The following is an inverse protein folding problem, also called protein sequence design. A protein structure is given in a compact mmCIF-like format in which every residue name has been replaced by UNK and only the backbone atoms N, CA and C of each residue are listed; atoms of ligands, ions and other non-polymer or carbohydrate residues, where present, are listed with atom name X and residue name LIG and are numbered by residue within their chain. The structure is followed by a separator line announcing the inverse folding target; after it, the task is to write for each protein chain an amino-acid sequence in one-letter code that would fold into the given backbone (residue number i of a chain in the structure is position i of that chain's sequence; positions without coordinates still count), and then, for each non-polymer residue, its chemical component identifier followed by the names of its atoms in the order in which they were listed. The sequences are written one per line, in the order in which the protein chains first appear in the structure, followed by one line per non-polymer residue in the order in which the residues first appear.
data_IF_178608688976
#
_entry.id   IF_178608688976
#
_cell.length_a   1.000
_cell.length_b   1.000
_cell.length_c   1.000
_cell.angle_alpha   90.00
_cell.angle_beta   90.00
_cell.angle_gamma   90.00
#
_symmetry.space_group_name_H-M   'P 1'
#
loop_
_entity.id
_entity.type
_entity.pdbx_description
1 polymer ?
#
# COMPACT_ATOMS: atom_id res chain seq x y z
N UNK A 1 -21.30 24.69 -50.81
CA UNK A 1 -20.58 23.60 -49.92
C UNK A 1 -20.11 24.16 -48.36
N UNK A 2 -21.06 23.86 -47.33
CA UNK A 2 -20.87 24.46 -46.06
C UNK A 2 -22.07 23.56 -45.21
N UNK A 3 -22.70 22.42 -46.18
CA UNK A 3 -23.55 21.96 -44.70
C UNK A 3 -22.98 20.35 -44.14
N UNK A 4 -21.44 20.08 -44.85
CA UNK A 4 -20.69 18.53 -44.30
C UNK A 4 -20.22 18.92 -42.95
N UNK A 5 -19.80 20.09 -42.47
CA UNK A 5 -18.86 19.99 -41.45
C UNK A 5 -19.67 19.83 -39.79
N UNK A 6 -20.92 20.00 -40.04
CA UNK A 6 -21.91 19.67 -38.77
C UNK A 6 -22.20 18.49 -38.38
N UNK A 7 -22.03 17.55 -39.27
CA UNK A 7 -22.29 16.22 -39.22
C UNK A 7 -21.01 14.61 -38.70
N UNK A 8 -19.70 15.52 -38.67
CA UNK A 8 -18.64 15.20 -38.51
C UNK A 8 -17.94 15.24 -36.49
N UNK A 9 -19.12 15.95 -35.71
CA UNK A 9 -18.69 16.02 -34.07
C UNK A 9 -19.12 15.00 -33.42
N UNK A 10 -20.89 14.04 -34.34
CA UNK A 10 -21.59 13.55 -33.43
C UNK A 10 -20.23 11.81 -32.82
N UNK A 11 -19.23 11.66 -33.77
CA UNK A 11 -18.95 10.60 -33.67
C UNK A 11 -18.39 9.91 -32.93
N UNK A 12 -17.73 10.56 -31.71
CA UNK A 12 -17.04 10.21 -30.06
C UNK A 12 -17.55 10.38 -29.12
N UNK A 13 -18.96 9.51 -28.85
CA UNK A 13 -19.15 8.69 -27.37
C UNK A 13 -19.86 7.47 -27.68
N UNK A 14 -18.29 6.24 -27.87
CA UNK A 14 -18.54 5.47 -27.72
C UNK A 14 -18.16 5.90 -26.11
N UNK A 15 -19.22 4.35 -25.64
CA UNK A 15 -19.79 4.19 -24.65
C UNK A 15 -18.07 3.22 -23.98
N UNK A 16 -17.61 3.58 -23.20
CA UNK A 16 -16.80 3.57 -22.14
C UNK A 16 -17.46 2.22 -21.45
N UNK A 17 -17.52 0.70 -22.05
CA UNK A 17 -18.10 -0.18 -21.27
C UNK A 17 -16.92 0.19 -20.16
N UNK A 18 -17.39 0.09 -18.55
CA UNK A 18 -16.51 0.32 -17.48
C UNK A 18 -16.67 -1.47 -17.25
N UNK A 19 -15.27 -1.72 -16.73
CA UNK A 19 -14.73 -2.94 -16.45
C UNK A 19 -15.50 -3.00 -14.81
N UNK A 20 -15.94 -4.37 -14.63
CA UNK A 20 -16.62 -4.75 -13.60
C UNK A 20 -15.21 -4.78 -12.47
N UNK A 21 -15.48 -4.31 -11.63
CA UNK A 21 -15.07 -4.26 -10.03
C UNK A 21 -14.91 -4.55 -8.97
N UNK A 22 -13.62 -5.89 -8.36
CA UNK A 22 -14.27 -6.50 -7.21
C UNK A 22 -13.39 -5.53 -6.35
N UNK A 23 -13.71 -5.19 -5.09
CA UNK A 23 -13.05 -4.66 -4.02
C UNK A 23 -12.96 -5.49 -2.92
N UNK A 24 -11.62 -5.56 -2.37
CA UNK A 24 -11.07 -6.80 -1.26
C UNK A 24 -11.42 -5.85 -0.17
N UNK A 25 -11.46 -6.53 0.89
CA UNK A 25 -11.17 -5.89 2.31
C UNK A 25 -10.32 -5.37 2.61
N UNK A 26 -9.40 -6.04 1.89
CA UNK A 26 -7.44 -4.92 2.25
C UNK A 26 -7.47 -3.76 1.43
N UNK A 27 -8.68 -3.46 0.86
CA UNK A 27 -8.82 -2.22 0.08
C UNK A 27 -7.74 -2.29 -1.02
N UNK A 28 -7.83 -3.39 -2.04
CA UNK A 28 -7.11 -3.86 -3.26
C UNK A 28 -8.46 -3.59 -4.14
N UNK A 29 -8.48 -2.57 -4.77
CA UNK A 29 -9.60 -3.38 -5.98
C UNK A 29 -8.89 -3.66 -7.19
N UNK A 30 -9.77 -4.89 -7.94
CA UNK A 30 -9.64 -5.88 -8.88
C UNK A 30 -10.45 -5.39 -10.23
N UNK A 31 -9.81 -4.86 -11.33
CA UNK A 31 -10.74 -4.30 -12.31
C UNK A 31 -10.44 -5.92 -13.63
N UNK A 32 -12.13 -6.28 -13.88
CA UNK A 32 -12.22 -7.24 -14.85
C UNK A 32 -13.14 -8.05 -15.13
N UNK A 33 -13.50 -8.76 -15.69
CA UNK A 33 -15.29 -9.10 -16.01
C UNK A 33 -14.84 -10.70 -15.17
N UNK A 34 -16.48 -10.26 -14.43
CA UNK A 34 -17.05 -11.36 -13.64
C UNK A 34 -17.71 -12.61 -14.15
N UNK A 35 -17.16 -13.64 -14.30
CA UNK A 35 -17.48 -14.89 -14.85
C UNK A 35 -18.63 -15.57 -14.16
N UNK A 36 -18.32 -15.75 -12.74
CA UNK A 36 -19.57 -16.24 -11.80
C UNK A 36 -19.21 -15.97 -10.52
N UNK A 37 -20.32 -16.46 -9.18
CA UNK A 37 -20.23 -15.31 -8.31
C UNK A 37 -20.97 -16.84 -7.45
N UNK A 38 -20.27 -17.33 -6.15
CA UNK A 38 -20.96 -18.23 -5.59
C UNK A 38 -20.83 -18.02 -4.11
N UNK A 39 -20.98 -19.40 -3.00
CA UNK A 39 -20.99 -19.05 -1.60
C UNK A 39 -19.35 -18.99 -1.49
N UNK A 40 -18.37 -19.80 -2.09
CA UNK A 40 -17.14 -20.14 -1.86
C UNK A 40 -16.11 -19.21 -2.02
N UNK A 41 -16.66 -18.52 -3.61
CA UNK A 41 -15.75 -17.86 -4.54
C UNK A 41 -16.42 -17.04 -5.73
N UNK A 42 -15.65 -15.99 -5.87
CA UNK A 42 -16.07 -15.08 -7.31
C UNK A 42 -14.73 -15.41 -8.15
N UNK A 43 -15.48 -15.82 -9.18
CA UNK A 43 -14.46 -16.25 -10.38
C UNK A 43 -14.50 -14.92 -11.50
N UNK A 44 -13.53 -14.68 -11.94
CA UNK A 44 -13.21 -13.53 -12.67
C UNK A 44 -12.26 -13.50 -13.79
N UNK A 45 -12.32 -12.82 -14.92
CA UNK A 45 -10.93 -12.68 -15.75
C UNK A 45 -10.40 -11.18 -15.60
N UNK A 46 -9.43 -11.44 -15.25
CA UNK A 46 -8.16 -10.58 -15.54
C UNK A 46 -7.82 -9.73 -16.63
N UNK A 47 -8.13 -8.61 -17.35
CA UNK A 47 -6.61 -8.14 -18.58
C UNK A 47 -5.83 -8.16 -18.08
N UNK A 48 -4.83 -8.98 -18.85
CA UNK A 48 -3.52 -8.97 -18.77
C UNK A 48 -2.74 -9.43 -20.15
N UNK A 49 -2.49 -7.98 -20.56
CA UNK A 49 -1.95 -7.81 -21.89
C UNK A 49 -2.75 -8.92 -23.03
N UNK A 50 -1.92 -9.89 -24.11
CA UNK A 50 -2.72 -10.08 -24.89
C UNK A 50 -3.86 -11.54 -24.53
N UNK A 51 -3.31 -12.19 -23.51
CA UNK A 51 -4.25 -13.17 -22.60
C UNK A 51 -4.94 -12.77 -21.31
N UNK A 52 -6.37 -13.07 -21.20
CA UNK A 52 -6.85 -13.06 -20.41
C UNK A 52 -6.76 -14.04 -19.51
N UNK A 53 -6.32 -13.59 -18.25
CA UNK A 53 -6.45 -14.67 -16.99
C UNK A 53 -7.72 -14.64 -16.26
N UNK A 54 -7.72 -16.16 -15.58
CA UNK A 54 -9.27 -16.49 -14.83
C UNK A 54 -8.42 -16.74 -13.69
N UNK A 55 -8.99 -16.24 -12.39
CA UNK A 55 -8.76 -15.81 -11.37
C UNK A 55 -9.82 -16.45 -10.37
N UNK A 56 -9.84 -16.89 -8.94
CA UNK A 56 -10.43 -16.96 -8.09
C UNK A 56 -10.44 -16.33 -7.15
N UNK A 57 -11.11 -15.28 -6.40
CA UNK A 57 -10.86 -14.90 -4.81
C UNK A 57 -11.81 -15.15 -3.77
N UNK A 58 -11.62 -16.32 -2.73
CA UNK A 58 -12.54 -16.58 -1.70
C UNK A 58 -13.60 -15.20 -1.59
N UNK A 59 -15.11 -16.18 -1.14
CA UNK A 59 -16.02 -15.15 -1.49
C UNK A 59 -15.75 -14.19 -0.16
N UNK A 60 -15.18 -14.88 1.46
CA UNK A 60 -14.67 -13.81 2.53
C UNK A 60 -13.83 -12.92 2.57
N UNK A 61 -12.57 -12.59 1.25
CA UNK A 61 -11.73 -11.61 1.07
C UNK A 61 -12.76 -10.82 0.08
N UNK A 62 -13.74 -10.78 0.01
CA UNK A 62 -14.37 -10.02 -0.99
C UNK A 62 -15.09 -9.16 -0.22
N UNK A 63 -15.07 -7.43 -0.22
CA UNK A 63 -16.22 -6.83 -0.08
C UNK A 63 -17.17 -6.17 -0.94
N UNK A 64 -16.91 -6.16 -1.72
CA UNK A 64 -18.31 -5.54 -2.96
C UNK A 64 -17.72 -6.08 -4.07
N UNK A 65 -18.94 -6.17 -5.07
CA UNK A 65 -18.64 -6.52 -6.69
C UNK A 65 -19.24 -5.54 -7.47
N UNK A 66 -18.97 -4.43 -8.07
CA UNK A 66 -19.48 -3.59 -8.62
C UNK A 66 -19.74 -3.89 -10.36
N UNK A 67 -21.01 -4.05 -10.73
CA UNK A 67 -21.12 -4.56 -12.10
C UNK A 67 -20.34 -3.10 -12.91
N UNK A 68 -19.83 -3.91 -14.63
CA UNK A 68 -20.21 -2.91 -15.51
C UNK A 68 -21.11 -1.25 -15.22
N UNK A 69 -21.79 -1.67 -15.11
CA UNK A 69 -23.29 -0.66 -15.08
C UNK A 69 -23.48 0.12 -14.05
N UNK A 70 -22.42 0.12 -12.81
CA UNK A 70 -22.16 0.50 -11.38
C UNK A 70 -23.12 0.08 -10.42
N UNK A 71 -24.02 -0.77 -10.67
CA UNK A 71 -24.02 -1.35 -9.62
C UNK A 71 -23.87 -2.05 -8.51
N UNK A 72 -23.46 -2.14 -7.53
CA UNK A 72 -22.44 -2.71 -6.79
C UNK A 72 -23.49 -3.36 -5.59
N UNK A 73 -22.68 -4.58 -5.09
CA UNK A 73 -23.29 -5.98 -4.35
C UNK A 73 -22.28 -6.04 -3.09
N UNK A 74 -22.82 -5.74 -2.54
CA UNK A 74 -21.76 -6.16 -0.85
C UNK A 74 -21.90 -7.48 -0.78
N UNK A 75 -20.83 -8.33 -0.50
CA UNK A 75 -20.36 -9.56 0.03
C UNK A 75 -20.42 -9.31 1.41
N UNK A 76 -20.03 -8.54 1.83
CA UNK A 76 -19.19 -8.49 3.11
C UNK A 76 -20.37 -7.95 4.21
N UNK A 77 -20.25 -9.36 5.83
CA UNK A 77 -21.47 -8.74 6.25
C UNK A 77 -20.63 -9.17 7.73
N UNK A 78 -20.90 -8.22 8.72
CA UNK A 78 -20.69 -8.04 10.22
C UNK A 78 -20.68 -9.20 10.89
N UNK A 79 -19.89 -9.73 11.55
CA UNK A 79 -19.77 -11.48 12.14
C UNK A 79 -18.71 -11.57 12.95
N UNK A 80 -18.98 -11.46 14.04
CA UNK A 80 -17.57 -10.97 15.12
C UNK A 80 -17.57 -12.59 15.05
N UNK A 81 -17.77 -13.72 14.72
CA UNK A 81 -17.77 -15.33 15.12
C UNK A 81 -16.75 -15.24 14.33
N UNK A 82 -16.67 -14.65 12.30
CA UNK A 82 -15.46 -14.37 11.66
C UNK A 82 -14.54 -13.47 12.25
N UNK A 83 -14.47 -13.00 13.06
CA UNK A 83 -13.48 -11.23 13.48
C UNK A 83 -13.99 -10.03 12.46
N UNK A 84 -14.99 -10.11 11.43
CA UNK A 84 -15.60 -9.19 10.95
C UNK A 84 -16.58 -8.60 11.69
N UNK A 85 -15.72 -7.51 12.79
CA UNK A 85 -16.71 -6.68 13.39
C UNK A 85 -16.66 -4.81 13.49
N UNK A 86 -16.46 -5.02 11.53
CA UNK A 86 -16.95 -3.57 11.19
C UNK A 86 -17.84 -3.61 10.97
N UNK A 87 -19.01 -2.77 10.89
CA UNK A 87 -20.26 -2.83 9.99
C UNK A 87 -19.79 -2.50 8.93
N UNK A 88 -20.76 -2.12 7.56
CA UNK A 88 -20.13 -1.99 5.96
C UNK A 88 -19.90 -0.82 5.44
N UNK A 89 -20.18 0.44 6.60
CA UNK A 89 -20.06 1.96 6.51
C UNK A 89 -18.22 2.14 7.01
N UNK A 90 -18.07 1.02 8.25
CA UNK A 90 -16.77 1.57 9.05
C UNK A 90 -15.92 0.61 7.99
N UNK A 91 -16.29 -0.83 7.56
CA UNK A 91 -15.74 -1.22 6.43
C UNK A 91 -14.99 -1.11 5.47
N UNK A 92 -16.25 0.07 5.06
CA UNK A 92 -15.55 1.10 3.71
C UNK A 92 -14.96 1.94 3.48
N UNK A 93 -14.94 2.57 4.60
CA UNK A 93 -13.88 3.58 5.78
C UNK A 93 -12.67 3.12 6.00
N UNK A 94 -12.39 2.07 6.74
CA UNK A 94 -11.03 1.11 6.64
C UNK A 94 -10.47 1.03 5.37
N UNK A 95 -11.22 0.38 4.88
CA UNK A 95 -10.62 0.10 3.09
C UNK A 95 -10.16 0.83 2.22
N UNK A 96 -10.95 2.24 2.57
CA UNK A 96 -10.49 3.54 1.65
C UNK A 96 -9.28 3.98 2.58
N UNK A 97 -9.32 3.99 4.35
CA UNK A 97 -7.70 4.24 5.07
C UNK A 97 -6.80 3.88 4.09
N UNK A 98 -6.76 2.52 4.14
CA UNK A 98 -5.81 1.49 3.37
C UNK A 98 -5.13 1.63 1.79
N UNK A 99 -6.34 2.15 1.14
CA UNK A 99 -5.94 2.42 -0.03
C UNK A 99 -5.34 4.22 -0.28
N UNK A 100 -5.31 4.90 0.72
CA UNK A 100 -5.35 6.17 1.19
C UNK A 100 -3.43 6.16 1.31
N UNK A 101 -3.68 5.46 2.28
CA UNK A 101 -2.29 4.97 3.26
C UNK A 101 -0.97 4.47 1.94
N UNK A 102 -1.67 3.31 1.56
CA UNK A 102 -1.16 2.71 0.12
C UNK A 102 -0.15 3.71 -0.65
N UNK A 103 -0.85 4.77 -1.44
CA UNK A 103 -0.51 5.83 -2.32
C UNK A 103 -0.10 6.82 -1.53
N UNK A 104 -0.30 7.39 -0.28
CA UNK A 104 0.09 8.97 0.22
C UNK A 104 1.17 8.53 1.41
N UNK A 105 1.05 7.71 2.13
CA UNK A 105 2.21 7.37 3.19
C UNK A 105 3.19 7.33 2.63
N UNK A 106 3.96 7.96 3.09
CA UNK A 106 5.73 8.32 3.42
C UNK A 106 6.75 9.01 4.25
N UNK A 107 7.26 7.62 4.90
CA UNK A 107 7.63 7.61 6.15
C UNK A 107 9.13 8.39 5.84
N UNK A 108 9.52 9.80 5.40
CA UNK A 108 10.10 10.27 5.06
C UNK A 108 11.59 10.42 6.13
N UNK A 109 10.89 11.23 7.52
CA UNK A 109 11.61 11.58 8.84
C UNK A 109 11.84 10.29 9.10
N UNK A 110 11.44 9.07 9.63
CA UNK A 110 12.14 7.89 9.91
C UNK A 110 13.25 7.22 8.92
N UNK A 111 13.01 7.28 7.59
CA UNK A 111 13.87 6.87 7.20
C UNK A 111 14.85 7.81 6.52
N UNK A 112 15.19 8.74 6.85
CA UNK A 112 16.57 10.01 6.90
C UNK A 112 16.85 9.81 8.14
N UNK A 113 16.04 9.50 9.47
CA UNK A 113 16.74 9.25 10.67
C UNK A 113 17.60 7.63 11.05
N UNK A 114 16.55 6.84 9.99
CA UNK A 114 17.61 5.55 10.34
C UNK A 114 18.80 5.45 9.75
N UNK A 115 18.57 6.27 8.04
CA UNK A 115 20.11 6.40 7.21
C UNK A 115 21.08 6.74 8.29
N UNK A 116 20.77 8.19 8.66
CA UNK A 116 21.85 8.83 9.52
C UNK A 116 22.64 8.46 10.97
N UNK A 117 21.37 7.23 11.51
CA UNK A 117 21.79 6.59 12.37
C UNK A 117 22.89 5.36 12.37
N UNK A 118 22.44 5.06 10.85
CA UNK A 118 23.33 3.63 10.18
C UNK A 118 24.79 4.16 10.21
N UNK A 119 24.85 5.49 9.32
CA UNK A 119 25.58 5.66 9.21
C UNK A 119 26.80 6.29 9.73
N UNK A 120 26.23 7.18 11.03
CA UNK A 120 26.66 7.82 11.60
C UNK A 120 27.57 6.82 12.98
N UNK A 121 26.67 5.93 13.59
CA UNK A 121 27.29 5.38 14.41
C UNK A 121 27.96 4.38 13.96
N UNK A 122 28.09 3.75 12.73
CA UNK A 122 29.37 2.53 12.28
C UNK A 122 30.51 4.00 12.17
N UNK A 123 30.16 5.15 11.38
CA UNK A 123 31.32 5.81 11.40
C UNK A 123 32.16 6.19 12.23
N UNK A 124 31.48 6.68 13.42
CA UNK A 124 31.86 6.96 14.82
C UNK A 124 31.99 6.59 16.05
N UNK A 125 31.45 4.93 15.86
CA UNK A 125 31.64 3.74 17.09
C UNK A 125 32.42 3.28 16.60
N UNK A 126 33.24 2.74 15.84
CA UNK A 126 33.62 1.24 15.74
C UNK A 126 32.78 0.25 15.44
N UNK A 127 31.99 0.20 14.98
CA UNK A 127 30.74 -0.48 15.56
C UNK A 127 30.53 -1.60 14.40
N UNK A 128 31.52 -2.18 13.39
CA UNK A 128 31.47 -2.66 12.12
C UNK A 128 31.16 -4.15 12.47
N UNK A 129 31.42 -5.36 13.50
CA UNK A 129 30.77 -5.72 14.19
C UNK A 129 29.31 -6.11 14.65
N UNK A 130 28.90 -5.03 15.00
CA UNK A 130 27.42 -5.08 15.84
C UNK A 130 26.64 -4.47 14.71
N UNK A 131 26.90 -3.73 13.01
CA UNK A 131 26.40 -2.90 12.81
C UNK A 131 24.97 -3.67 11.99
N UNK A 132 25.26 -5.30 12.46
CA UNK A 132 23.90 -6.31 11.72
C UNK A 132 22.64 -5.90 13.03
N UNK A 133 22.67 -5.40 14.17
CA UNK A 133 21.78 -5.17 14.89
C UNK A 133 21.31 -4.11 14.41
N UNK A 134 22.01 -2.71 14.08
CA UNK A 134 21.25 -1.48 14.26
C UNK A 134 20.22 -1.52 13.46
N UNK A 135 19.84 -2.05 11.92
CA UNK A 135 18.83 -1.69 11.10
C UNK A 135 17.27 -2.60 11.94
N UNK A 136 17.57 -3.78 12.28
CA UNK A 136 16.30 -4.30 13.22
C UNK A 136 16.28 -3.53 14.74
N UNK A 137 17.12 -2.97 14.85
CA UNK A 137 17.16 -2.81 16.69
C UNK A 137 15.92 -1.13 15.98
N UNK A 138 16.45 -0.42 15.22
CA UNK A 138 15.87 1.17 14.68
C UNK A 138 14.49 0.69 13.54
N UNK A 139 14.44 -0.51 13.62
CA UNK A 139 12.94 -0.84 13.03
C UNK A 139 11.94 -1.11 13.77
N UNK A 140 12.60 -2.12 14.87
CA UNK A 140 11.76 -2.31 16.23
C UNK A 140 11.41 -0.84 16.82
N UNK A 141 12.17 0.04 17.02
CA UNK A 141 11.76 1.06 17.74
C UNK A 141 10.71 2.21 16.53
N UNK A 142 10.89 1.92 15.62
CA UNK A 142 9.59 2.85 14.45
C UNK A 142 8.58 1.82 14.18
N UNK A 143 8.61 0.79 15.47
CA UNK A 143 7.04 0.07 15.07
C UNK A 143 6.26 0.91 16.40
N UNK A 144 7.33 1.14 17.23
CA UNK A 144 5.90 2.20 18.50
C UNK A 144 5.12 3.22 18.01
N UNK A 145 5.49 4.38 17.67
CA UNK A 145 4.70 5.51 17.24
C UNK A 145 3.55 4.89 16.36
N UNK A 146 2.44 5.88 16.91
CA UNK A 146 1.44 5.58 16.06
C UNK A 146 1.51 6.25 14.78
N UNK A 147 0.65 6.24 13.73
CA UNK A 147 0.98 6.37 12.10
C UNK A 147 -0.43 7.46 12.35
N UNK A 148 -0.30 8.86 11.88
CA UNK A 148 -1.02 9.62 11.74
C UNK A 148 -1.26 9.58 10.45
N UNK A 149 -2.82 10.08 9.68
CA UNK A 149 -3.74 10.39 8.66
C UNK A 149 -2.62 11.34 7.81
N UNK A 150 -2.09 11.47 6.46
CA UNK A 150 -1.29 12.82 6.14
C UNK A 150 -2.01 13.35 5.21
N UNK A 151 -1.83 15.01 5.78
CA UNK A 151 -2.65 15.56 4.77
C UNK A 151 -2.80 15.84 3.38
N UNK A 152 -3.56 16.04 3.00
CA UNK A 152 -3.63 15.56 1.44
C UNK A 152 -3.79 14.65 0.56
N UNK A 153 -3.64 13.33 1.57
CA UNK A 153 -3.65 11.81 1.18
C UNK A 153 -5.36 11.33 1.17
N UNK A 154 -5.80 12.07 1.98
CA UNK A 154 -7.51 11.15 1.63
C UNK A 154 -7.90 11.93 0.12
N UNK A 155 -8.65 10.43 -0.12
CA UNK A 155 -9.69 10.91 -1.05
C UNK A 155 -11.06 11.58 -1.03
N UNK A 156 -11.68 11.47 0.16
CA UNK A 156 -12.86 12.17 0.68
C UNK A 156 -13.22 13.13 1.51
N UNK A 157 -13.33 13.56 1.54
CA UNK A 157 -13.04 14.75 2.89
C UNK A 157 -14.10 14.50 4.17
N UNK A 158 -15.14 13.66 3.80
CA UNK A 158 -15.86 13.27 4.79
C UNK A 158 -15.26 12.07 5.88
N UNK A 159 -14.68 11.42 5.52
CA UNK A 159 -13.64 10.60 5.81
C UNK A 159 -12.24 10.96 7.45
N UNK A 160 -12.47 12.43 6.74
CA UNK A 160 -11.36 13.22 7.84
C UNK A 160 -12.01 12.69 9.43
N UNK A 161 -11.32 12.89 10.27
CA UNK A 161 -10.96 12.43 11.68
C UNK A 161 -12.26 11.31 12.26
N UNK A 162 -12.32 10.61 10.80
CA UNK A 162 -13.21 8.98 10.85
C UNK A 162 -12.26 8.03 11.71
N UNK A 163 -12.05 6.90 12.85
CA UNK A 163 -11.37 6.22 13.90
C UNK A 163 -11.30 5.29 12.96
N UNK A 164 -11.66 4.89 12.03
CA UNK A 164 -12.46 3.20 11.31
C UNK A 164 -11.03 4.06 10.04
N UNK A 165 -11.95 4.82 9.31
CA UNK A 165 -10.36 5.57 8.67
C UNK A 165 -8.96 5.77 8.71
N UNK A 166 -9.01 6.02 9.66
CA UNK A 166 -7.47 6.03 10.58
C UNK A 166 -6.94 5.05 10.91
N UNK A 167 -7.57 3.73 11.60
CA UNK A 167 -7.31 2.62 11.91
C UNK A 167 -7.08 1.81 10.30
N UNK A 168 -7.17 1.55 9.14
CA UNK A 168 -7.26 1.43 8.32
C UNK A 168 -5.75 2.23 7.25
N UNK A 169 -5.89 3.49 7.34
CA UNK A 169 -4.16 4.23 7.34
C UNK A 169 -3.37 3.40 7.94
N UNK A 170 -3.49 3.58 9.41
CA UNK A 170 -2.69 3.28 10.18
C UNK A 170 -1.83 1.45 9.95
N UNK A 171 -2.81 0.62 9.40
CA UNK A 171 -2.46 -0.64 8.68
C UNK A 171 -2.29 -1.06 7.73
N UNK A 172 -1.70 -0.23 6.92
CA UNK A 172 -1.20 -0.11 5.77
C UNK A 172 0.36 0.97 6.32
N UNK A 173 -0.07 2.16 6.53
CA UNK A 173 1.25 3.02 7.30
C UNK A 173 2.02 2.30 7.98
N UNK A 174 1.85 1.92 9.16
CA UNK A 174 2.61 0.98 10.07
C UNK A 174 3.69 0.37 9.48
N UNK A 175 3.51 -0.74 9.24
CA UNK A 175 4.94 -1.86 7.97
C UNK A 175 5.30 -1.25 6.96
N UNK A 176 4.84 -0.20 6.68
CA UNK A 176 5.22 0.83 5.51
C UNK A 176 6.56 1.36 6.13
N UNK A 177 6.09 2.08 6.72
CA UNK A 177 7.34 2.64 7.81
C UNK A 177 8.46 1.86 8.09
N UNK A 178 8.05 1.06 9.37
CA UNK A 178 9.28 -0.09 9.44
C UNK A 178 10.00 -0.52 8.74
N UNK A 179 9.63 -1.34 7.63
CA UNK A 179 10.41 -1.83 6.46
C UNK A 179 11.31 -1.11 6.04
N UNK A 180 10.97 0.75 5.54
CA UNK A 180 11.67 1.04 4.67
C UNK A 180 12.60 1.91 5.52
N UNK A 181 12.18 1.95 7.19
CA UNK A 181 13.58 2.73 7.78
C UNK A 181 14.70 1.43 7.70
N UNK A 182 14.29 0.37 8.06
CA UNK A 182 14.96 -1.22 8.28
C UNK A 182 15.94 -1.28 6.83
N UNK A 183 15.65 -0.62 5.61
CA UNK A 183 15.98 -0.61 4.03
C UNK A 183 17.25 0.72 4.56
N UNK A 184 16.51 1.87 4.65
CA UNK A 184 17.40 3.18 5.00
C UNK A 184 18.59 2.88 5.96
N UNK A 185 18.26 2.63 6.98
CA UNK A 185 19.34 2.15 8.09
C UNK A 185 20.42 0.98 7.60
N UNK A 186 20.30 0.13 7.09
CA UNK A 186 20.59 -0.69 6.34
C UNK A 186 21.58 -0.29 5.31
N UNK A 187 21.32 0.61 4.43
CA UNK A 187 21.85 1.78 3.65
C UNK A 187 22.96 2.50 4.27
N UNK A 188 22.50 3.23 5.38
CA UNK A 188 23.38 4.03 5.85
C UNK A 188 24.20 3.50 6.50
N UNK A 189 24.24 1.82 7.39
CA UNK A 189 25.48 1.00 7.45
C UNK A 189 26.16 0.53 6.65
N UNK A 190 25.64 0.86 5.45
CA UNK A 190 26.75 -0.19 4.40
C UNK A 190 27.54 1.57 3.78
N UNK A 191 27.10 2.35 3.92
CA UNK A 191 27.88 3.08 3.65
C UNK A 191 28.33 4.10 4.42
N UNK A 192 28.51 3.58 6.07
CA UNK A 192 29.20 3.85 6.99
C UNK A 192 30.39 2.67 6.88
N UNK A 193 30.31 1.71 6.95
CA UNK A 193 31.72 0.84 6.95
C UNK A 193 32.09 1.43 5.71
N UNK A 194 31.87 1.53 4.26
CA UNK A 194 32.58 2.06 2.97
C UNK A 194 33.44 3.56 3.22
N UNK A 195 32.91 4.19 4.44
CA UNK A 195 33.54 5.66 4.18
C UNK A 195 34.63 5.37 5.35
N UNK A 196 34.39 4.63 6.22
CA UNK A 196 35.59 4.12 7.38
C UNK A 196 36.38 3.24 6.91
N UNK A 197 36.25 2.10 6.38
CA UNK A 197 36.95 1.21 5.93
C UNK A 197 38.12 2.01 4.44
N UNK A 198 37.11 2.76 3.35
CA UNK A 198 38.05 3.51 2.18
C UNK A 198 38.80 4.70 3.37
N UNK A 199 38.16 5.88 3.74
CA UNK A 199 38.38 7.09 3.42
C UNK A 199 39.18 7.11 5.04
N UNK A 200 39.11 6.48 6.18
CA UNK A 200 39.40 7.00 7.44
C UNK A 200 40.58 5.52 7.83
N UNK A 201 40.17 4.58 7.30
CA UNK A 201 41.08 3.74 7.75
C UNK A 201 41.88 2.61 6.85
N UNK A 202 42.24 2.92 5.47
CA UNK A 202 42.60 2.35 4.01
C UNK A 202 43.62 1.31 4.61
N UNK A 203 44.35 1.18 5.91
CA UNK A 203 45.20 -0.01 5.72
C UNK A 203 45.00 -0.48 6.90
N UNK A 204 44.54 -0.71 7.56
CA UNK A 204 43.99 -1.91 8.94
C UNK A 204 44.14 -3.39 7.63
N UNK A 205 45.02 -4.28 8.48
CA UNK A 205 44.47 -5.34 8.08
C UNK A 205 43.33 -6.03 8.22
N UNK A 206 42.38 -7.01 7.56
CA UNK A 206 41.59 -7.71 7.65
C UNK A 206 41.72 -8.64 8.52
N UNK A 207 41.96 -8.18 9.96
CA UNK A 207 42.48 -9.39 10.57
C UNK A 207 40.91 -9.95 11.86
N UNK A 208 41.00 -11.05 11.53
CA UNK A 208 39.90 -11.62 11.87
C UNK A 208 38.80 -11.57 12.78
#
# INVERSE_FOLDING_TARGET
MRSCSLLLLLFIMMPSSAQDRINLMNGKVIEGRVLGQSSLEIRYQQPRGLRPRERAEPTEDVFSVTDSLGHERIWYFMDTVFGNDLSIQQMRWYMNGERDARKGYKPWAPMIGGFLLGAGTVIALDLEVNSLLIPPAYAGLMAWPRVNVTRGSITDPGMEGDPHYAMGYAAVGRPKRVIRSLIATALGVGVGIFVRQVIINPNRPSGY
#
